data_IF_173759630414
#
_entry.id   IF_173759630414
#
_cell.length_a   1.000
_cell.length_b   1.000
_cell.length_c   1.000
_cell.angle_alpha   90.00
_cell.angle_beta   90.00
_cell.angle_gamma   90.00
#
_symmetry.space_group_name_H-M   'P 1'
#
loop_
_entity.id
_entity.type
_entity.pdbx_description
1 polymer ?
#
# COMPACT_ATOMS: atom_id res chain seq x y z
N UNK A 1 16.23 96.55 167.17
CA UNK A 1 17.32 96.45 165.98
C UNK A 1 18.08 95.55 165.94
N UNK A 2 18.59 95.01 167.16
CA UNK A 2 19.14 93.51 167.51
C UNK A 2 18.39 91.93 167.80
N UNK A 3 17.09 92.63 167.84
CA UNK A 3 15.73 91.46 168.04
C UNK A 3 16.27 90.81 166.16
N UNK A 4 15.83 91.71 165.39
CA UNK A 4 15.52 91.11 164.03
C UNK A 4 17.27 90.36 163.34
N UNK A 5 18.01 90.93 164.08
CA UNK A 5 19.69 89.94 163.25
C UNK A 5 19.76 88.84 164.02
N UNK A 6 19.29 88.62 165.53
CA UNK A 6 19.29 87.21 166.08
C UNK A 6 18.29 86.14 165.23
N UNK A 7 17.59 86.64 164.73
CA UNK A 7 16.50 85.34 164.40
C UNK A 7 16.62 85.53 162.68
N UNK A 8 17.72 86.33 162.11
CA UNK A 8 18.35 85.95 161.08
C UNK A 8 19.95 84.85 161.08
N UNK A 9 20.06 85.48 161.83
CA UNK A 9 21.31 84.29 162.07
C UNK A 9 20.88 83.22 162.74
N UNK A 10 20.18 82.75 163.37
CA UNK A 10 19.26 81.63 163.66
C UNK A 10 18.89 80.87 162.70
N UNK A 11 17.98 81.61 161.87
CA UNK A 11 17.34 81.11 160.61
C UNK A 11 17.88 80.81 159.42
N UNK A 12 19.82 81.24 159.51
CA UNK A 12 20.70 80.59 158.64
C UNK A 12 21.37 79.54 159.08
N UNK A 13 21.34 79.75 160.67
CA UNK A 13 22.25 78.64 161.15
C UNK A 13 21.24 77.27 161.23
N UNK A 14 19.67 76.97 161.46
CA UNK A 14 19.09 76.40 160.66
C UNK A 14 19.34 75.48 159.78
N UNK A 15 19.16 76.79 158.45
CA UNK A 15 19.02 76.31 157.29
C UNK A 15 20.36 75.51 157.02
N UNK A 16 21.35 76.12 157.39
CA UNK A 16 22.53 75.45 157.04
C UNK A 16 22.82 73.80 157.97
N UNK A 17 22.38 73.91 159.29
CA UNK A 17 22.24 72.51 160.12
C UNK A 17 21.30 71.46 159.07
N UNK A 18 20.41 71.88 158.58
CA UNK A 18 19.39 70.83 157.99
C UNK A 18 20.42 70.68 156.60
N UNK A 19 21.20 71.41 155.47
CA UNK A 19 21.57 71.16 154.94
C UNK A 19 22.84 70.38 154.98
N UNK A 20 23.61 70.37 156.21
CA UNK A 20 24.36 69.26 156.26
C UNK A 20 23.90 68.19 157.22
N UNK A 21 22.71 67.99 158.03
CA UNK A 21 22.29 66.84 157.81
C UNK A 21 21.57 66.09 156.96
N UNK A 22 21.02 66.55 155.98
CA UNK A 22 20.11 65.62 154.63
C UNK A 22 21.04 65.48 153.60
N UNK A 23 22.16 66.65 153.38
CA UNK A 23 23.21 66.19 152.43
C UNK A 23 23.88 65.34 152.25
N UNK A 24 24.72 64.62 153.20
CA UNK A 24 24.78 63.10 152.81
C UNK A 24 24.35 62.10 152.82
N UNK A 25 22.73 62.44 153.03
CA UNK A 25 21.48 60.99 152.35
C UNK A 25 21.49 61.03 151.45
N UNK A 26 20.57 62.21 150.91
CA UNK A 26 20.61 62.57 149.40
C UNK A 26 21.62 62.15 148.55
N UNK A 27 22.77 62.30 149.02
CA UNK A 27 23.76 62.24 147.58
C UNK A 27 24.38 60.77 147.70
N UNK A 28 24.15 60.16 148.74
CA UNK A 28 24.77 58.39 148.72
C UNK A 28 23.39 57.64 147.94
N UNK A 29 22.07 57.99 147.97
CA UNK A 29 20.63 57.98 147.37
C UNK A 29 21.02 57.64 145.88
N UNK A 30 21.59 59.40 145.50
CA UNK A 30 21.72 59.53 143.85
C UNK A 30 22.58 58.99 143.31
N UNK A 31 24.04 58.73 144.01
CA UNK A 31 25.19 58.05 143.91
C UNK A 31 24.51 56.80 143.58
N UNK A 32 24.62 55.68 144.24
CA UNK A 32 23.48 54.76 143.93
C UNK A 32 22.82 53.95 142.84
N UNK A 33 21.73 54.86 142.94
CA UNK A 33 21.21 54.57 141.65
C UNK A 33 22.04 55.11 140.65
N UNK A 34 22.49 56.13 140.18
CA UNK A 34 23.38 56.49 139.13
C UNK A 34 24.55 55.33 139.20
N UNK A 35 25.35 54.27 139.64
CA UNK A 35 25.94 53.64 139.95
C UNK A 35 25.57 52.39 139.44
N UNK A 36 24.09 52.13 139.10
CA UNK A 36 22.91 50.63 138.84
C UNK A 36 22.70 50.86 137.67
N UNK A 37 22.46 52.60 136.84
CA UNK A 37 22.37 52.74 135.69
C UNK A 37 23.87 52.58 134.83
N UNK A 38 24.57 52.97 135.33
CA UNK A 38 26.10 53.19 135.02
C UNK A 38 26.23 51.59 134.42
N UNK A 39 26.41 50.95 135.64
CA UNK A 39 26.69 48.95 135.53
C UNK A 39 25.92 48.54 134.34
N UNK A 40 24.78 49.22 134.28
CA UNK A 40 24.01 48.23 133.33
C UNK A 40 23.85 48.32 131.57
N UNK A 41 24.61 49.78 131.96
CA UNK A 41 24.79 50.28 130.43
C UNK A 41 25.80 50.23 129.55
N UNK A 42 27.19 49.43 130.52
CA UNK A 42 28.70 49.59 130.64
C UNK A 42 29.15 48.23 131.10
N UNK A 43 29.99 47.52 129.71
CA UNK A 43 30.72 46.81 130.43
C UNK A 43 31.96 46.41 131.40
N UNK A 44 31.72 45.94 132.50
CA UNK A 44 33.11 46.11 133.66
C UNK A 44 33.44 45.09 133.40
N UNK A 45 33.39 44.02 132.95
CA UNK A 45 34.28 42.73 132.62
C UNK A 45 35.28 42.93 131.49
N UNK A 46 36.21 42.46 131.58
CA UNK A 46 37.09 42.18 130.93
C UNK A 46 36.86 41.51 129.63
N UNK A 47 35.99 40.22 129.94
CA UNK A 47 35.23 39.19 128.79
C UNK A 47 34.42 40.14 128.16
N UNK A 48 33.15 40.95 128.50
CA UNK A 48 32.36 41.34 127.63
C UNK A 48 32.72 42.09 126.79
N UNK A 49 34.26 43.28 127.09
CA UNK A 49 34.69 43.86 126.38
C UNK A 49 35.42 42.69 124.70
N UNK A 50 36.03 41.58 125.36
CA UNK A 50 36.61 40.75 124.32
C UNK A 50 35.29 40.17 123.45
N UNK A 51 34.09 40.17 123.89
CA UNK A 51 33.18 39.29 123.00
C UNK A 51 32.41 40.64 122.07
N UNK A 52 31.85 41.68 122.98
CA UNK A 52 32.02 42.98 121.75
C UNK A 52 32.90 43.38 120.61
N UNK A 53 33.88 43.34 120.60
CA UNK A 53 35.45 43.03 120.35
C UNK A 53 35.00 42.42 118.77
N UNK A 54 34.89 40.68 120.06
CA UNK A 54 35.20 39.78 118.50
C UNK A 54 33.85 39.37 118.13
N UNK A 55 32.71 40.09 118.35
CA UNK A 55 30.87 40.03 117.57
C UNK A 55 31.31 41.52 116.65
N UNK A 56 31.70 42.36 116.98
CA UNK A 56 32.26 43.42 116.20
C UNK A 56 32.81 42.54 114.65
N UNK A 57 33.91 42.18 115.05
CA UNK A 57 34.84 41.03 113.90
C UNK A 57 33.82 40.09 113.36
N UNK A 58 33.32 39.56 113.85
CA UNK A 58 32.22 38.31 113.08
C UNK A 58 31.25 39.41 112.28
N UNK A 59 30.61 40.51 112.83
CA UNK A 59 30.06 41.43 111.78
C UNK A 59 30.71 41.85 110.70
N UNK A 60 31.52 42.32 111.23
CA UNK A 60 32.43 42.73 109.51
C UNK A 60 32.87 41.72 109.18
N UNK A 61 33.08 40.37 109.30
CA UNK A 61 33.71 39.56 108.87
C UNK A 61 32.56 39.16 107.46
N UNK A 62 31.54 38.89 107.98
CA UNK A 62 30.28 38.47 107.79
C UNK A 62 29.46 39.30 106.87
N UNK A 63 29.98 40.93 106.76
CA UNK A 63 29.45 41.90 106.07
C UNK A 63 30.43 41.96 104.78
N UNK A 64 32.07 41.74 105.22
CA UNK A 64 32.68 41.56 103.99
C UNK A 64 32.39 40.31 102.80
N UNK A 65 32.13 39.34 103.94
CA UNK A 65 32.24 37.95 103.01
C UNK A 65 30.64 38.03 102.06
N UNK A 66 29.67 38.76 102.67
CA UNK A 66 28.13 39.30 101.61
C UNK A 66 28.47 39.75 100.69
N UNK A 67 29.60 40.67 101.29
CA UNK A 67 30.10 41.58 99.64
C UNK A 67 30.39 41.17 98.97
N UNK A 68 32.10 40.27 99.47
CA UNK A 68 32.89 39.13 98.42
C UNK A 68 31.46 38.61 97.55
N UNK A 69 30.57 37.69 98.13
CA UNK A 69 29.76 36.62 97.29
C UNK A 69 29.22 37.81 96.28
N UNK A 70 28.33 38.78 96.45
CA UNK A 70 27.27 39.81 95.84
C UNK A 70 28.77 40.07 94.41
N UNK A 71 30.01 40.84 95.18
CA UNK A 71 31.37 40.71 94.16
C UNK A 71 31.04 39.29 92.74
N UNK A 72 30.85 38.37 93.61
CA UNK A 72 31.38 37.03 92.64
C UNK A 72 30.18 36.92 91.80
N UNK A 73 29.09 37.26 92.49
CA UNK A 73 28.17 37.05 91.39
C UNK A 73 27.94 37.89 90.46
N UNK A 74 28.02 39.25 90.59
CA UNK A 74 28.07 40.41 89.64
C UNK A 74 29.40 39.91 88.59
N UNK A 75 30.52 39.57 89.26
CA UNK A 75 31.67 39.39 88.17
C UNK A 75 31.37 38.00 87.63
N UNK A 76 30.94 37.47 87.95
CA UNK A 76 29.94 35.72 86.95
C UNK A 76 29.20 36.74 85.82
N UNK A 77 27.88 37.27 86.31
CA UNK A 77 27.46 37.86 85.51
C UNK A 77 27.61 38.63 84.58
N UNK A 78 28.92 39.32 84.86
CA UNK A 78 29.42 40.48 83.48
C UNK A 78 30.18 39.45 82.65
N UNK A 79 30.85 38.17 83.14
CA UNK A 79 31.50 37.27 82.26
C UNK A 79 30.75 36.58 81.26
N UNK A 80 29.53 36.49 82.10
CA UNK A 80 28.52 35.69 80.77
C UNK A 80 27.89 36.75 80.17
N UNK A 81 27.83 38.07 80.60
CA UNK A 81 27.12 39.05 79.22
C UNK A 81 27.78 39.43 78.23
N UNK A 82 29.70 39.48 78.81
CA UNK A 82 30.37 39.22 77.71
C UNK A 82 30.65 38.30 76.90
N UNK A 83 30.80 36.92 77.25
CA UNK A 83 30.60 35.87 76.44
C UNK A 83 29.10 35.99 75.60
N UNK A 84 28.09 36.09 76.14
CA UNK A 84 26.89 36.66 75.03
C UNK A 84 27.35 38.03 73.88
N UNK A 85 27.65 39.15 74.35
CA UNK A 85 27.92 39.67 73.37
C UNK A 85 29.29 39.59 72.25
N UNK A 86 30.37 38.67 72.85
CA UNK A 86 31.14 38.21 71.76
C UNK A 86 30.29 37.09 71.12
N UNK A 87 29.60 36.11 71.19
CA UNK A 87 28.93 35.57 70.57
C UNK A 87 27.67 36.46 68.96
N UNK A 88 26.97 37.62 69.90
CA UNK A 88 26.27 38.08 68.54
C UNK A 88 26.85 39.11 68.08
N UNK A 89 28.32 39.40 68.67
CA UNK A 89 29.19 40.12 67.57
C UNK A 89 29.81 38.94 66.28
N UNK A 90 29.72 38.01 66.78
CA UNK A 90 30.30 36.98 65.69
C UNK A 90 29.36 36.76 64.68
N UNK A 91 28.18 36.85 65.17
CA UNK A 91 27.11 36.51 64.47
C UNK A 91 26.71 37.74 63.62
N UNK A 92 26.70 38.85 64.03
CA UNK A 92 26.93 40.26 63.31
C UNK A 92 27.71 40.25 62.12
N UNK A 93 28.64 39.83 62.31
CA UNK A 93 30.03 39.81 61.29
C UNK A 93 29.73 38.70 60.19
N UNK A 94 28.29 37.61 60.30
CA UNK A 94 28.32 36.81 59.34
C UNK A 94 27.35 37.52 58.49
N UNK A 95 26.47 38.29 59.08
CA UNK A 95 25.70 38.95 58.12
C UNK A 95 26.23 39.63 56.97
N UNK A 96 27.26 40.30 56.72
CA UNK A 96 27.68 41.24 55.34
C UNK A 96 28.50 39.91 54.61
N UNK A 97 28.64 38.93 55.28
CA UNK A 97 28.81 37.56 54.16
C UNK A 97 28.17 36.87 53.27
N UNK A 98 26.93 36.91 54.17
CA UNK A 98 25.72 36.46 53.87
C UNK A 98 24.82 36.85 52.78
N UNK A 99 24.66 38.96 52.53
CA UNK A 99 24.55 39.46 52.07
C UNK A 99 25.54 39.38 51.23
N UNK A 100 26.62 39.75 51.26
CA UNK A 100 27.54 38.96 49.52
C UNK A 100 26.95 38.18 48.88
N UNK A 101 26.87 36.79 49.45
CA UNK A 101 26.38 35.69 48.97
C UNK A 101 25.07 35.85 48.39
N UNK A 102 24.00 36.34 48.83
CA UNK A 102 22.72 36.62 48.52
C UNK A 102 22.74 37.87 47.22
N UNK A 103 23.68 39.07 47.08
CA UNK A 103 23.81 39.63 46.04
C UNK A 103 24.61 38.76 44.58
N UNK A 104 25.27 37.95 45.08
CA UNK A 104 25.92 37.04 44.16
C UNK A 104 24.78 36.06 43.51
N UNK A 105 24.10 35.78 44.44
CA UNK A 105 22.95 34.47 43.75
C UNK A 105 22.00 35.23 43.27
N UNK A 106 21.54 36.27 43.70
CA UNK A 106 20.71 37.01 42.58
C UNK A 106 21.22 37.62 41.34
N UNK A 107 22.50 37.95 41.26
CA UNK A 107 23.06 38.03 39.80
C UNK A 107 23.19 36.45 39.02
N UNK A 108 23.31 35.85 39.72
CA UNK A 108 23.31 34.47 39.14
C UNK A 108 21.69 33.88 38.72
N UNK A 109 20.93 34.31 39.31
CA UNK A 109 19.50 34.43 39.21
C UNK A 109 19.07 35.12 37.99
N UNK A 110 19.43 36.13 37.99
CA UNK A 110 19.29 37.66 36.44
C UNK A 110 19.99 36.67 35.81
N UNK A 111 21.33 36.42 35.55
CA UNK A 111 22.21 35.82 34.07
C UNK A 111 21.26 34.59 34.06
N UNK A 112 20.68 33.36 34.84
CA UNK A 112 20.09 32.28 34.70
C UNK A 112 18.61 33.10 33.80
N UNK A 113 17.95 33.70 34.34
CA UNK A 113 16.35 34.37 33.77
C UNK A 113 16.98 35.05 32.48
N UNK A 114 17.62 35.51 32.09
CA UNK A 114 18.19 36.22 30.77
C UNK A 114 18.12 34.79 29.73
N UNK A 115 19.18 33.84 30.04
CA UNK A 115 19.31 33.08 29.21
C UNK A 115 18.37 32.16 28.88
N UNK A 116 17.44 32.22 30.24
CA UNK A 116 16.29 31.12 29.85
C UNK A 116 15.35 32.01 29.13
N UNK A 117 15.24 33.01 29.28
CA UNK A 117 14.23 33.89 27.97
C UNK A 117 14.90 33.70 26.50
N UNK A 118 16.24 34.39 26.63
CA UNK A 118 17.04 34.13 24.79
C UNK A 118 16.80 32.51 24.79
N UNK A 119 17.30 31.51 25.37
CA UNK A 119 16.84 30.12 25.11
C UNK A 119 15.18 29.71 24.71
N UNK A 120 14.10 30.60 25.67
CA UNK A 120 12.76 30.38 25.16
C UNK A 120 12.02 31.14 23.76
N UNK A 121 12.84 31.92 23.24
CA UNK A 121 12.81 32.63 22.62
C UNK A 121 13.71 32.05 20.96
N UNK A 122 14.82 31.59 20.93
CA UNK A 122 15.51 30.71 20.39
C UNK A 122 14.42 29.43 19.75
N UNK A 123 14.42 28.84 20.88
CA UNK A 123 12.88 27.24 20.79
C UNK A 123 11.92 28.16 20.24
N UNK A 124 11.51 29.07 20.26
CA UNK A 124 9.78 29.39 19.50
C UNK A 124 10.35 30.01 18.25
N UNK A 125 11.43 30.53 17.93
CA UNK A 125 11.93 31.01 16.11
C UNK A 125 12.02 29.74 15.94
N UNK A 126 12.89 29.01 16.54
CA UNK A 126 12.72 27.35 15.75
C UNK A 126 11.62 26.82 15.43
N UNK A 127 10.81 26.69 16.43
CA UNK A 127 9.27 26.04 16.03
C UNK A 127 9.17 26.44 15.43
N UNK A 128 8.60 27.87 14.96
CA UNK A 128 8.17 28.50 13.81
C UNK A 128 8.70 28.04 12.25
N UNK A 129 10.01 28.25 12.20
CA UNK A 129 10.99 27.71 11.08
C UNK A 129 10.62 26.14 11.20
N UNK A 130 10.56 24.90 11.68
CA UNK A 130 10.19 24.19 11.68
C UNK A 130 8.75 23.73 11.06
N UNK A 131 7.47 24.68 11.40
CA UNK A 131 6.12 24.94 11.26
C UNK A 131 6.02 25.07 9.61
N UNK A 132 7.44 26.23 9.47
CA UNK A 132 7.48 26.65 8.02
C UNK A 132 7.30 25.06 7.03
N UNK A 133 8.94 24.31 7.49
CA UNK A 133 9.06 23.31 6.70
C UNK A 133 8.81 22.34 6.78
N UNK A 134 7.80 21.81 7.38
CA UNK A 134 6.91 20.73 7.65
C UNK A 134 5.52 21.08 6.73
N UNK A 135 5.48 22.19 6.81
CA UNK A 135 4.22 22.59 5.48
C UNK A 135 4.97 22.71 4.33
N UNK A 136 6.24 23.09 4.09
CA UNK A 136 6.37 23.23 2.57
C UNK A 136 6.97 21.18 2.03
N UNK A 137 7.49 20.67 3.10
CA UNK A 137 7.53 19.21 2.87
C UNK A 137 5.99 18.65 2.39
N UNK A 138 4.95 19.15 3.04
CA UNK A 138 3.36 18.87 2.83
C UNK A 138 3.43 19.07 1.83
N UNK A 139 3.72 20.08 1.42
CA UNK A 139 3.29 20.64 -0.29
C UNK A 139 3.82 19.99 -1.05
N UNK A 140 5.16 19.50 -0.84
CA UNK A 140 6.04 18.84 -2.09
C UNK A 140 5.86 17.51 -2.36
N UNK A 141 5.04 16.77 -0.86
CA UNK A 141 4.76 15.42 -1.04
C UNK A 141 3.46 15.48 -1.44
N UNK A 142 2.56 16.09 -1.71
CA UNK A 142 1.34 16.29 -2.66
C UNK A 142 2.02 16.75 -3.80
N UNK A 143 2.53 17.33 -3.97
CA UNK A 143 3.47 17.69 -5.27
C UNK A 143 3.58 16.14 -5.91
N UNK A 144 4.18 15.25 -5.05
CA UNK A 144 4.88 14.28 -5.86
C UNK A 144 3.88 13.32 -5.98
N UNK A 145 2.73 12.70 -4.95
CA UNK A 145 1.77 12.22 -5.26
C UNK A 145 1.15 12.69 -6.55
N UNK A 146 0.88 14.00 -6.73
CA UNK A 146 -0.10 14.33 -8.32
C UNK A 146 1.06 14.17 -9.28
N UNK A 147 2.27 14.18 -9.39
CA UNK A 147 3.40 13.41 -10.37
C UNK A 147 3.06 11.98 -10.29
N UNK A 148 3.30 11.11 -9.42
CA UNK A 148 2.99 9.99 -9.52
C UNK A 148 1.52 9.66 -10.01
N UNK A 149 0.65 9.91 -9.67
CA UNK A 149 -0.88 10.15 -10.53
C UNK A 149 -0.85 10.07 -11.86
N UNK A 150 0.10 11.44 -12.07
CA UNK A 150 -0.49 11.96 -13.40
C UNK A 150 0.80 10.14 -14.72
N UNK A 151 1.84 10.07 -13.98
CA UNK A 151 2.72 8.97 -14.27
C UNK A 151 2.30 7.58 -14.54
N UNK A 152 1.17 7.33 -13.93
CA UNK A 152 0.06 6.23 -13.35
C UNK A 152 -0.61 6.51 -14.95
N UNK A 153 -1.44 7.83 -15.02
CA UNK A 153 -2.30 8.00 -15.67
C UNK A 153 -1.68 7.70 -17.38
N UNK A 154 -0.33 8.07 -17.63
CA UNK A 154 0.46 8.05 -18.75
C UNK A 154 0.95 6.77 -19.08
N UNK A 155 0.92 5.73 -17.92
CA UNK A 155 1.32 3.78 -18.23
C UNK A 155 0.05 3.79 -18.58
N UNK A 156 -1.00 3.79 -18.31
CA UNK A 156 -2.09 3.87 -18.54
C UNK A 156 -2.60 3.82 -20.07
N UNK A 157 -2.48 5.35 -20.64
CA UNK A 157 -2.31 5.29 -21.92
C UNK A 157 -1.54 4.73 -22.74
N UNK A 158 -0.27 4.98 -22.28
CA UNK A 158 0.62 4.07 -23.37
C UNK A 158 0.37 2.79 -22.94
N UNK A 159 0.15 2.02 -22.20
CA UNK A 159 -0.47 0.35 -22.40
C UNK A 159 -1.64 0.35 -23.23
N UNK A 160 -2.91 1.13 -23.24
CA UNK A 160 -3.92 1.33 -23.89
C UNK A 160 -2.97 1.43 -25.72
N UNK A 161 -2.84 2.59 -25.87
CA UNK A 161 -2.09 2.74 -27.10
C UNK A 161 -1.11 1.59 -27.79
N UNK A 162 -0.31 0.76 -26.70
CA UNK A 162 0.16 -0.46 -27.22
C UNK A 162 -0.92 -1.82 -27.17
N UNK A 163 -1.92 -1.41 -26.95
CA UNK A 163 -2.78 -2.86 -27.08
C UNK A 163 -3.97 -2.45 -28.66
N UNK A 164 -3.83 -1.16 -28.65
CA UNK A 164 -4.43 -0.47 -29.95
C UNK A 164 -3.35 -0.89 -31.27
N UNK A 165 -2.14 -0.33 -31.06
CA UNK A 165 -1.09 -0.77 -31.92
C UNK A 165 -0.82 -2.40 -32.18
N UNK A 166 -0.97 -3.41 -31.48
CA UNK A 166 -0.66 -4.64 -31.51
C UNK A 166 -2.48 -5.07 -32.22
N UNK A 167 -3.45 -4.62 -32.05
CA UNK A 167 -4.43 -4.60 -32.24
C UNK A 167 -4.57 -4.35 -34.49
N UNK A 168 -4.32 -2.94 -34.48
CA UNK A 168 -4.25 -2.61 -36.08
C UNK A 168 -3.27 -3.41 -36.85
N UNK A 169 -1.75 -3.93 -36.27
CA UNK A 169 -0.94 -4.58 -36.82
C UNK A 169 -1.33 -6.04 -37.21
N UNK A 170 -2.19 -6.57 -36.02
CA UNK A 170 -2.60 -7.31 -36.84
C UNK A 170 -4.15 -7.82 -37.50
N UNK A 171 -4.67 -6.45 -37.39
CA UNK A 171 -5.76 -6.44 -38.86
C UNK A 171 -4.86 -6.11 -40.01
N UNK A 172 -3.97 -5.24 -39.96
CA UNK A 172 -2.81 -5.30 -41.40
C UNK A 172 -1.99 -6.57 -41.70
N UNK A 173 -1.90 -7.43 -40.98
CA UNK A 173 -1.07 -8.12 -41.54
C UNK A 173 -2.30 -9.57 -41.80
N UNK A 174 -3.16 -9.65 -41.26
CA UNK A 174 -5.03 -10.00 -41.90
C UNK A 174 -4.80 -9.73 -43.59
N UNK A 175 -5.28 -8.07 -43.43
CA UNK A 175 -5.47 -7.49 -44.89
C UNK A 175 -4.01 -7.81 -45.76
N UNK A 176 -3.56 -8.05 -45.39
CA UNK A 176 -1.77 -8.76 -46.20
C UNK A 176 -2.76 -10.04 -46.62
N UNK A 177 -2.87 -10.93 -45.18
CA UNK A 177 -2.85 -12.18 -45.99
C UNK A 177 -3.92 -12.15 -47.22
N UNK A 178 -5.10 -11.74 -46.82
CA UNK A 178 -6.29 -11.77 -47.77
C UNK A 178 -5.74 -11.01 -49.21
N UNK A 179 -5.40 -9.89 -49.10
CA UNK A 179 -5.02 -9.28 -50.40
C UNK A 179 -4.02 -10.39 -51.06
N UNK A 180 -3.24 -11.34 -50.35
CA UNK A 180 -2.12 -12.50 -51.25
C UNK A 180 -3.24 -13.69 -51.94
N UNK A 181 -4.55 -13.92 -50.87
CA UNK A 181 -5.15 -15.20 -51.40
C UNK A 181 -5.94 -14.83 -52.31
N UNK A 182 -6.65 -13.09 -52.58
CA UNK A 182 -7.29 -12.78 -53.61
C UNK A 182 -6.32 -12.76 -54.62
N UNK A 183 -5.21 -11.98 -54.28
CA UNK A 183 -4.44 -11.82 -55.93
C UNK A 183 -4.16 -13.99 -56.15
N UNK A 184 -4.16 -14.27 -55.50
CA UNK A 184 -3.26 -16.15 -55.95
C UNK A 184 -5.11 -16.20 -56.61
N UNK A 185 -6.32 -16.38 -55.95
CA UNK A 185 -6.83 -16.45 -56.69
C UNK A 185 -7.78 -15.90 -58.08
N UNK A 186 -7.11 -14.56 -58.05
CA UNK A 186 -7.35 -13.87 -59.18
C UNK A 186 -6.64 -14.42 -60.67
N UNK A 187 -4.72 -14.56 -60.33
CA UNK A 187 -4.27 -15.30 -60.72
C UNK A 187 -4.59 -16.82 -61.62
N UNK A 188 -5.35 -17.40 -60.05
CA UNK A 188 -5.59 -19.16 -60.42
C UNK A 188 -7.23 -18.90 -61.79
N UNK A 189 -8.52 -18.20 -61.61
CA UNK A 189 -8.87 -18.01 -62.08
C UNK A 189 -8.67 -17.23 -63.96
N UNK A 190 -7.54 -16.16 -63.53
CA UNK A 190 -6.87 -15.70 -65.16
C UNK A 190 -6.48 -17.00 -65.55
N UNK A 191 -5.55 -17.73 -65.24
CA UNK A 191 -4.98 -18.96 -65.99
C UNK A 191 -6.01 -19.66 -66.34
N UNK A 192 -7.06 -20.20 -65.22
CA UNK A 192 -8.19 -20.99 -66.27
C UNK A 192 -8.95 -20.40 -67.00
N UNK A 193 -9.14 -19.25 -67.20
CA UNK A 193 -9.88 -18.11 -68.20
C UNK A 193 -9.01 -18.39 -69.55
N UNK A 194 -7.81 -18.24 -69.34
CA UNK A 194 -6.82 -18.77 -70.69
C UNK A 194 -6.79 -19.83 -71.06
N UNK A 195 -7.00 -20.86 -70.23
CA UNK A 195 -7.29 -22.15 -70.90
C UNK A 195 -8.57 -22.46 -71.20
N UNK A 196 -9.40 -22.12 -70.68
CA UNK A 196 -10.42 -22.55 -71.39
C UNK A 196 -11.03 -21.57 -72.59
N UNK A 197 -10.07 -20.65 -72.90
CA UNK A 197 -10.23 -19.24 -74.41
C UNK A 197 -9.05 -20.46 -75.20
N UNK A 198 -8.04 -21.30 -74.47
CA UNK A 198 -7.04 -22.43 -75.78
C UNK A 198 -8.11 -22.95 -75.97
N UNK A 199 -8.90 -23.56 -75.04
CA UNK A 199 -9.81 -25.21 -75.39
C UNK A 199 -10.81 -24.68 -76.07
N UNK A 200 -11.41 -22.82 -76.20
CA UNK A 200 -12.57 -23.04 -76.89
C UNK A 200 -12.17 -22.31 -78.32
N UNK A 201 -10.87 -21.75 -78.69
CA UNK A 201 -10.44 -21.71 -79.36
C UNK A 201 -9.82 -22.96 -80.82
N UNK A 202 -9.63 -24.07 -80.04
CA UNK A 202 -8.93 -25.56 -80.18
C UNK A 202 -10.84 -25.81 -80.42
N UNK A 203 -11.72 -26.09 -80.04
CA UNK A 203 -12.95 -26.75 -80.48
C UNK A 203 -13.62 -25.60 -81.29
N UNK A 204 -13.73 -24.36 -81.41
CA UNK A 204 -13.63 -23.07 -82.96
C UNK A 204 -12.98 -24.01 -84.05
N UNK A 205 -12.09 -24.17 -83.40
CA UNK A 205 -11.31 -24.91 -85.15
C UNK A 205 -11.77 -26.51 -85.61
N UNK A 206 -12.20 -27.04 -84.43
CA UNK A 206 -12.05 -28.52 -84.66
C UNK A 206 -13.87 -28.42 -85.53
N UNK A 207 -14.41 -27.80 -84.62
CA UNK A 207 -15.86 -27.62 -85.64
C UNK A 207 -16.11 -26.71 -86.75
N UNK A 208 -14.58 -25.75 -86.96
CA UNK A 208 -14.68 -25.31 -88.48
C UNK A 208 -14.01 -26.28 -89.23
N UNK A 209 -13.31 -27.36 -88.98
CA UNK A 209 -12.67 -28.73 -89.81
C UNK A 209 -14.12 -29.49 -90.09
N UNK A 210 -14.81 -29.48 -88.83
CA UNK A 210 -16.41 -30.79 -88.65
C UNK A 210 -17.03 -29.72 -90.17
N UNK A 211 -16.98 -28.58 -89.76
CA UNK A 211 -17.83 -28.08 -91.13
C UNK A 211 -17.24 -28.50 -92.02
N UNK A 212 -15.95 -27.80 -92.82
CA UNK A 212 -15.43 -28.27 -93.90
C UNK A 212 -15.58 -29.53 -94.45
N UNK A 213 -15.28 -30.52 -93.22
CA UNK A 213 -15.65 -32.08 -93.70
C UNK A 213 -17.28 -32.04 -94.34
N UNK A 214 -18.09 -31.68 -93.64
CA UNK A 214 -19.36 -31.41 -93.66
C UNK A 214 -19.60 -30.84 -94.86
N UNK A 215 -19.04 -30.00 -95.40
CA UNK A 215 -19.21 -29.13 -96.91
C UNK A 215 -18.83 -29.97 -97.73
N UNK A 216 -17.45 -31.19 -97.30
CA UNK A 216 -16.79 -31.81 -98.57
C UNK A 216 -17.79 -32.83 -98.58
N UNK A 217 -17.81 -33.04 -97.49
CA UNK A 217 -19.17 -34.87 -97.53
C UNK A 217 -20.65 -34.33 -98.36
N UNK A 218 -21.05 -32.90 -97.66
CA UNK A 218 -22.01 -32.45 -98.84
C UNK A 218 -21.68 -32.08 -100.37
N UNK A 219 -20.57 -31.61 -100.76
CA UNK A 219 -19.95 -31.56 -102.28
C UNK A 219 -19.62 -32.80 -102.65
N UNK A 220 -19.29 -34.03 -101.92
CA UNK A 220 -19.54 -35.12 -102.31
C UNK A 220 -20.02 -36.02 -102.64
N UNK A 221 -21.17 -35.95 -101.93
CA UNK A 221 -22.72 -36.32 -101.69
C UNK A 221 -23.15 -35.42 -102.91
N UNK A 222 -23.04 -34.21 -103.44
CA UNK A 222 -23.61 -33.18 -104.58
C UNK A 222 -22.87 -34.22 -105.56
N UNK A 223 -21.45 -34.12 -105.63
CA UNK A 223 -20.48 -34.70 -106.81
C UNK A 223 -21.12 -36.07 -107.31
N UNK A 224 -21.72 -36.74 -106.01
CA UNK A 224 -22.37 -38.21 -106.39
C UNK A 224 -23.60 -38.53 -106.89
N UNK A 225 -24.22 -37.50 -106.52
CA UNK A 225 -25.70 -37.12 -106.97
C UNK A 225 -25.65 -36.64 -107.87
N UNK A 226 -24.75 -35.95 -108.66
CA UNK A 226 -24.33 -35.60 -110.29
C UNK A 226 -24.14 -36.35 -111.20
N UNK A 227 -22.83 -37.45 -110.66
CA UNK A 227 -22.65 -38.27 -110.64
C UNK A 227 -23.34 -39.13 -111.32
N UNK A 228 -24.47 -39.69 -110.43
CA UNK A 228 -25.80 -40.46 -110.24
C UNK A 228 -26.36 -39.57 -111.56
N UNK A 229 -26.55 -38.49 -111.70
CA UNK A 229 -27.46 -38.28 -112.24
C UNK A 229 -26.93 -37.50 -113.92
N UNK A 230 -25.63 -37.71 -113.67
CA UNK A 230 -24.51 -38.14 -115.07
C UNK A 230 -24.40 -39.37 -115.91
N UNK A 231 -24.50 -40.06 -114.62
CA UNK A 231 -24.94 -41.87 -114.76
C UNK A 231 -26.44 -41.72 -115.45
N UNK A 232 -27.49 -40.98 -114.69
CA UNK A 232 -28.81 -41.29 -115.29
C UNK A 232 -29.13 -39.81 -116.51
N UNK A 233 -28.24 -39.14 -116.69
CA UNK A 233 -28.05 -38.55 -118.03
C UNK A 233 -27.29 -38.80 -119.01
N UNK A 234 -26.27 -39.48 -119.12
CA UNK A 234 -25.74 -40.45 -120.27
C UNK A 234 -26.22 -42.33 -120.08
N UNK A 235 -27.42 -42.30 -119.14
CA UNK A 235 -28.27 -43.46 -119.67
C UNK A 235 -30.02 -42.91 -119.77
N UNK A 236 -29.50 -41.52 -120.71
CA UNK A 236 -31.19 -41.20 -121.44
C UNK A 236 -31.07 -41.08 -123.25
N UNK A 237 -30.17 -42.01 -123.76
CA UNK A 237 -30.20 -42.11 -124.89
C UNK A 237 -29.33 -43.85 -125.22
N UNK A 238 -29.55 -44.35 -125.56
CA UNK A 238 -29.28 -46.08 -126.18
C UNK A 238 -29.75 -46.91 -125.20
N UNK A 239 -31.21 -47.28 -125.48
CA UNK A 239 -31.64 -48.53 -125.25
C UNK A 239 -29.90 -50.00 -125.74
N UNK A 240 -30.18 -50.61 -124.63
CA UNK A 240 -30.26 -51.84 -124.58
C UNK A 240 -29.46 -52.70 -123.71
N UNK A 241 -30.23 -52.90 -122.25
CA UNK A 241 -29.68 -54.62 -121.27
C UNK A 241 -28.55 -54.52 -121.04
N UNK A 242 -28.45 -55.66 -119.95
CA UNK A 242 -29.42 -55.79 -119.37
C UNK A 242 -27.94 -56.66 -118.03
N UNK A 243 -28.27 -56.01 -116.35
CA UNK A 243 -27.38 -56.34 -115.40
C UNK A 243 -27.99 -55.57 -113.91
N UNK A 244 -28.88 -55.85 -114.26
CA UNK A 244 -29.81 -56.23 -112.94
C UNK A 244 -30.12 -56.79 -112.15
N UNK A 245 -29.93 -57.70 -112.95
CA UNK A 245 -29.96 -59.34 -112.28
C UNK A 245 -29.20 -60.02 -111.36
N UNK A 246 -28.01 -59.64 -112.11
CA UNK A 246 -26.79 -60.41 -111.19
C UNK A 246 -26.07 -59.50 -110.02
N UNK A 247 -26.78 -58.68 -109.89
CA UNK A 247 -26.59 -57.83 -108.64
C UNK A 247 -27.71 -58.05 -107.79
N UNK A 248 -29.05 -58.40 -108.12
CA UNK A 248 -29.62 -58.89 -106.89
C UNK A 248 -29.30 -60.21 -106.80
N UNK A 249 -29.02 -60.79 -107.77
CA UNK A 249 -28.43 -62.32 -107.38
C UNK A 249 -27.41 -62.65 -106.45
N UNK A 250 -26.41 -61.92 -106.65
CA UNK A 250 -25.02 -61.35 -105.79
C UNK A 250 -25.52 -61.12 -103.98
N UNK A 251 -26.53 -60.18 -103.93
CA UNK A 251 -27.10 -59.65 -103.01
C UNK A 251 -27.97 -60.78 -102.15
N UNK A 252 -28.46 -61.22 -102.97
CA UNK A 252 -29.54 -62.46 -102.46
C UNK A 252 -28.27 -63.43 -101.91
N UNK A 253 -27.35 -64.23 -102.88
CA UNK A 253 -26.25 -65.01 -102.08
C UNK A 253 -25.52 -64.48 -100.65
N UNK A 254 -25.22 -63.06 -101.14
CA UNK A 254 -24.64 -62.24 -99.81
C UNK A 254 -25.41 -62.02 -98.40
N UNK A 255 -26.96 -61.99 -98.45
CA UNK A 255 -27.69 -61.88 -97.56
C UNK A 255 -27.57 -63.57 -96.88
N UNK A 256 -27.76 -64.48 -97.83
CA UNK A 256 -28.43 -65.60 -97.42
C UNK A 256 -26.72 -66.38 -96.51
N UNK A 257 -25.40 -65.99 -97.09
CA UNK A 257 -24.16 -66.24 -96.43
C UNK A 257 -24.23 -65.42 -94.59
N UNK A 258 -24.59 -64.18 -95.13
CA UNK A 258 -24.53 -63.49 -93.83
C UNK A 258 -25.83 -64.14 -93.07
N UNK A 259 -26.91 -64.41 -93.49
CA UNK A 259 -27.87 -64.83 -92.35
C UNK A 259 -27.35 -66.34 -91.82
N UNK A 260 -26.77 -67.00 -92.52
CA UNK A 260 -25.68 -68.36 -92.18
C UNK A 260 -24.50 -68.07 -91.20
N UNK A 261 -24.12 -67.18 -91.72
CA UNK A 261 -22.93 -66.79 -90.47
C UNK A 261 -23.42 -66.27 -89.62
N UNK A 262 -24.35 -65.45 -89.14
CA UNK A 262 -24.80 -65.44 -87.87
C UNK A 262 -25.58 -65.93 -87.38
N UNK A 263 -26.33 -67.20 -87.86
CA UNK A 263 -26.69 -68.05 -87.31
C UNK A 263 -25.84 -68.89 -87.03
N UNK A 264 -24.57 -69.24 -87.42
CA UNK A 264 -23.50 -70.20 -86.79
C UNK A 264 -22.83 -69.50 -86.33
N UNK A 265 -22.93 -68.01 -85.57
CA UNK A 265 -22.09 -67.27 -84.55
C UNK A 265 -23.10 -67.28 -83.28
N UNK A 266 -24.64 -66.83 -83.17
CA UNK A 266 -25.37 -67.32 -82.42
C UNK A 266 -25.55 -68.45 -82.14
N UNK A 267 -25.45 -69.83 -82.41
CA UNK A 267 -25.28 -70.77 -82.10
C UNK A 267 -24.20 -71.55 -81.16
N UNK A 268 -22.82 -70.65 -81.83
CA UNK A 268 -22.07 -71.56 -80.94
C UNK A 268 -21.60 -70.27 -80.10
N UNK A 269 -21.90 -69.34 -80.00
CA UNK A 269 -22.64 -68.09 -78.76
C UNK A 269 -23.53 -68.72 -77.48
N UNK A 270 -24.32 -69.28 -77.80
CA UNK A 270 -25.24 -70.21 -77.15
C UNK A 270 -24.63 -71.43 -76.54
N UNK A 271 -24.13 -72.14 -77.01
CA UNK A 271 -23.30 -73.54 -76.97
C UNK A 271 -22.24 -72.78 -75.90
N UNK A 272 -21.11 -71.99 -75.76
CA UNK A 272 -20.46 -71.55 -74.81
C UNK A 272 -21.07 -70.44 -73.68
N UNK A 273 -22.48 -70.35 -73.81
CA UNK A 273 -23.50 -70.07 -72.48
C UNK A 273 -23.89 -70.80 -71.91
N UNK A 274 -23.85 -72.29 -72.14
CA UNK A 274 -24.44 -73.33 -71.59
C UNK A 274 -26.13 -73.37 -71.67
N UNK A 275 -26.86 -74.02 -70.59
CA UNK A 275 -27.95 -74.50 -71.01
C UNK A 275 -29.09 -73.06 -69.95
N UNK A 276 -28.36 -71.80 -69.74
CA UNK A 276 -28.95 -70.71 -69.40
C UNK A 276 -28.86 -69.63 -69.90
N UNK A 277 -28.01 -69.66 -71.64
CA UNK A 277 -28.25 -68.74 -72.10
C UNK A 277 -29.93 -68.00 -72.40
N UNK A 278 -30.07 -66.70 -72.42
CA UNK A 278 -31.32 -66.17 -72.91
C UNK A 278 -31.50 -66.47 -74.13
N UNK A 279 -30.29 -66.55 -75.11
CA UNK A 279 -30.46 -66.73 -76.69
C UNK A 279 -31.43 -68.28 -76.90
N UNK A 280 -31.58 -69.28 -76.25
CA UNK A 280 -32.38 -70.60 -76.39
C UNK A 280 -33.97 -69.87 -75.83
N UNK A 281 -34.57 -69.07 -74.76
CA UNK A 281 -35.70 -68.37 -74.60
C UNK A 281 -36.51 -67.11 -76.01
N UNK A 282 -35.98 -66.52 -76.41
CA UNK A 282 -35.82 -65.66 -77.44
C UNK A 282 -35.78 -66.48 -78.89
N UNK A 283 -35.35 -67.58 -79.07
CA UNK A 283 -35.41 -69.37 -80.19
C UNK A 283 -36.91 -69.90 -79.84
N UNK A 284 -37.47 -69.97 -78.86
CA UNK A 284 -38.85 -70.51 -78.33
C UNK A 284 -39.55 -69.39 -78.65
N UNK A 285 -39.65 -68.04 -78.66
CA UNK A 285 -40.68 -66.96 -78.69
C UNK A 285 -41.02 -66.83 -80.25
N UNK A 286 -39.62 -66.93 -80.75
CA UNK A 286 -39.55 -67.04 -82.14
C UNK A 286 -39.85 -67.90 -83.10
N UNK A 287 -40.26 -69.08 -82.23
CA UNK A 287 -41.01 -70.24 -83.18
C UNK A 287 -42.10 -70.05 -83.01
N UNK A 288 -42.68 -69.75 -81.76
CA UNK A 288 -44.36 -69.44 -81.80
C UNK A 288 -44.81 -68.18 -82.37
N UNK A 289 -43.80 -67.61 -82.72
CA UNK A 289 -44.63 -66.49 -83.91
C UNK A 289 -44.53 -66.47 -85.81
N UNK A 290 -43.39 -67.55 -85.81
CA UNK A 290 -43.15 -68.66 -87.24
C UNK A 290 -43.96 -69.68 -87.36
N UNK A 291 -44.50 -70.14 -86.32
CA UNK A 291 -45.49 -71.44 -86.72
C UNK A 291 -47.06 -70.62 -87.37
N UNK A 292 -47.27 -69.36 -87.01
CA UNK A 292 -48.67 -68.87 -87.65
C UNK A 292 -48.48 -68.43 -89.23
N UNK A 293 -47.41 -68.59 -89.80
CA UNK A 293 -47.66 -68.13 -91.24
C UNK A 293 -46.94 -69.12 -92.16
N UNK A 294 -48.78 -69.41 -92.59
CA UNK A 294 -48.86 -70.85 -93.22
C UNK A 294 -47.85 -70.43 -94.79
N UNK A 295 -47.50 -71.74 -95.12
CA UNK A 295 -46.91 -71.75 -96.17
C UNK A 295 -46.94 -71.27 -97.56
N UNK A 296 -46.35 -69.93 -97.48
CA UNK A 296 -45.91 -69.89 -98.62
C UNK A 296 -43.96 -69.27 -98.70
N UNK A 297 -43.60 -69.96 -99.76
CA UNK A 297 -41.81 -69.97 -99.70
C UNK A 297 -41.11 -68.92 -99.92
N UNK A 298 -41.05 -68.84 -98.24
CA UNK A 298 -40.02 -67.73 -97.89
C UNK A 298 -38.82 -68.28 -96.90
N UNK A 299 -37.80 -67.36 -97.32
CA UNK A 299 -36.69 -68.07 -96.94
C UNK A 299 -36.52 -68.57 -95.16
N UNK A 300 -35.74 -69.50 -95.03
CA UNK A 300 -36.13 -69.97 -93.72
C UNK A 300 -35.41 -68.63 -92.45
N UNK A 301 -36.18 -68.55 -91.55
CA UNK A 301 -36.10 -67.74 -90.85
C UNK A 301 -35.07 -67.91 -90.06
N UNK A 302 -34.03 -66.69 -89.16
CA UNK A 302 -32.80 -66.77 -88.78
C UNK A 302 -32.66 -67.76 -87.53
N UNK A 303 -34.18 -67.85 -86.66
CA UNK A 303 -34.17 -69.00 -85.68
C UNK A 303 -34.53 -70.23 -85.56
N UNK A 304 -34.81 -70.77 -87.21
CA UNK A 304 -34.76 -71.68 -87.67
C UNK A 304 -33.89 -72.51 -88.09
N UNK A 305 -32.62 -71.54 -89.10
CA UNK A 305 -31.77 -71.77 -88.99
C UNK A 305 -30.30 -72.39 -87.91
N UNK A 306 -30.74 -71.46 -86.74
CA UNK A 306 -29.86 -71.41 -85.34
C UNK A 306 -30.63 -72.94 -84.78
N UNK A 307 -31.93 -73.57 -85.26
CA UNK A 307 -31.85 -74.85 -84.46
C UNK A 307 -31.85 -75.92 -84.89
N UNK A 308 -31.50 -75.81 -86.67
CA UNK A 308 -30.71 -76.71 -87.19
C UNK A 308 -29.40 -77.02 -86.84
N UNK A 309 -28.96 -76.00 -86.37
CA UNK A 309 -27.38 -76.29 -85.98
C UNK A 309 -27.42 -76.37 -84.47
N UNK A 310 -28.60 -76.84 -83.97
CA UNK A 310 -28.07 -76.90 -82.24
C UNK A 310 -28.82 -78.80 -82.18
#
# INVERSE_FOLDING_TARGET
MIQSALFFIFGVLVTVFVVVLLGPSIWRRAFFLARRQVQAELPITLAEIRADRDGLRAEYAVAVSRQEQLLKLERQKNAEQKVLLARQYEELKRIPLLEASQADIEKQLAEHERMAKEVGSARDTALEKAQILQAELERMQSHYAALEGLADTLRIEISGSETEYSRLTNEMTEMRRDRKEAAARYNEVSTQLTSAQTELKSEKRRNSELQQKLEKLISELSDAQEKIERYSRRKAGVDDSPDLTEIERENAVLREEMAALAARVVAATAEKEGPGSPIHSILEVAEKADAGKGRKASPKSLARRIRDLQ
#
